data_IF_542802785025
#
_entry.id   IF_542802785025
#
_cell.length_a   1.000
_cell.length_b   1.000
_cell.length_c   1.000
_cell.angle_alpha   90.00
_cell.angle_beta   90.00
_cell.angle_gamma   90.00
#
_symmetry.space_group_name_H-M   'P 1'
#
loop_
_entity.id
_entity.type
_entity.pdbx_description
1 polymer ?
#
# COMPACT_ATOMS: atom_id res chain seq x y z
N UNK A 1 -22.77 -17.93 -10.75
CA UNK A 1 -21.62 -17.81 -9.18
C UNK A 1 -20.31 -18.39 -10.36
N UNK A 2 -19.17 -17.51 -9.99
CA UNK A 2 -18.23 -17.62 -10.56
C UNK A 2 -17.18 -18.45 -9.48
N UNK A 3 -16.31 -19.28 -9.97
CA UNK A 3 -15.62 -20.45 -8.88
C UNK A 3 -14.28 -19.85 -9.41
N UNK A 4 -13.01 -19.06 -8.74
CA UNK A 4 -11.90 -19.27 -8.98
C UNK A 4 -11.30 -19.95 -8.59
N UNK A 5 -10.95 -21.62 -8.99
CA UNK A 5 -10.14 -22.36 -8.25
C UNK A 5 -9.25 -23.09 -9.76
N UNK A 6 -8.31 -23.01 -10.70
CA UNK A 6 -7.91 -24.12 -11.18
C UNK A 6 -7.43 -25.60 -11.22
N UNK A 7 -7.08 -25.40 -9.43
CA UNK A 7 -7.12 -26.63 -9.02
C UNK A 7 -8.41 -27.34 -8.47
N UNK A 8 -9.11 -28.32 -8.95
CA UNK A 8 -9.74 -29.38 -9.19
C UNK A 8 -10.19 -29.89 -7.71
N UNK A 9 -9.38 -29.70 -6.66
CA UNK A 9 -8.94 -30.37 -5.31
C UNK A 9 -9.88 -29.64 -4.76
N UNK A 10 -11.19 -30.84 -4.64
CA UNK A 10 -12.95 -31.35 -4.30
C UNK A 10 -12.82 -30.69 -2.70
N UNK A 11 -11.18 -30.59 -1.96
CA UNK A 11 -10.98 -30.43 -0.40
C UNK A 11 -10.53 -29.38 -0.08
N UNK A 12 -10.26 -28.04 -0.51
CA UNK A 12 -10.57 -26.64 -0.07
C UNK A 12 -11.80 -25.84 -0.41
N UNK A 13 -12.27 -25.55 1.37
CA UNK A 13 -12.71 -24.70 1.32
C UNK A 13 -12.55 -23.09 0.97
N UNK A 14 -14.18 -22.90 0.13
CA UNK A 14 -13.63 -22.04 -0.79
C UNK A 14 -14.62 -20.65 -0.14
N UNK A 15 -13.89 -19.38 0.26
CA UNK A 15 -14.93 -18.80 0.89
C UNK A 15 -15.15 -17.45 0.16
N UNK A 16 -15.52 -16.07 0.11
CA UNK A 16 -15.76 -15.06 -0.49
C UNK A 16 -15.00 -14.68 -0.73
N UNK A 17 -14.31 -14.15 -2.36
CA UNK A 17 -13.23 -13.25 -2.38
C UNK A 17 -13.35 -11.60 -1.80
N UNK A 18 -12.18 -11.21 -0.51
CA UNK A 18 -12.10 -9.63 -0.09
C UNK A 18 -12.30 -8.84 -1.38
N UNK A 19 -13.36 -7.60 -0.26
CA UNK A 19 -12.85 -6.20 -1.24
C UNK A 19 -11.82 -5.98 -1.53
N UNK A 20 -10.45 -6.30 -1.00
CA UNK A 20 -9.29 -5.46 -1.56
C UNK A 20 -8.90 -6.53 -2.89
N UNK A 21 -8.73 -7.65 -2.60
CA UNK A 21 -8.48 -8.56 -3.90
C UNK A 21 -9.47 -8.03 -5.04
N UNK A 22 -10.54 -8.14 -4.91
CA UNK A 22 -11.43 -7.31 -6.03
C UNK A 22 -11.27 -6.21 -6.50
N UNK A 23 -10.51 -4.87 -5.45
CA UNK A 23 -10.63 -4.13 -5.92
C UNK A 23 -9.13 -3.81 -6.80
N UNK A 24 -8.14 -4.70 -6.36
CA UNK A 24 -6.62 -5.00 -6.59
C UNK A 24 -7.12 -5.87 -7.98
N UNK A 25 -8.05 -6.86 -8.74
CA UNK A 25 -7.87 -6.85 -9.81
C UNK A 25 -8.66 -6.27 -10.70
N UNK A 26 -9.56 -5.21 -10.41
CA UNK A 26 -9.82 -4.43 -11.27
C UNK A 26 -8.90 -3.12 -11.50
N UNK A 27 -8.53 -2.42 -10.78
CA UNK A 27 -7.17 -1.77 -10.68
C UNK A 27 -6.09 -2.38 -11.74
N UNK A 28 -5.61 -3.61 -11.44
CA UNK A 28 -4.80 -4.60 -12.39
C UNK A 28 -4.52 -5.03 -13.23
N UNK A 29 -5.90 -5.90 -13.58
CA UNK A 29 -6.58 -6.43 -15.00
C UNK A 29 -7.68 -5.39 -15.46
N UNK A 30 -8.28 -4.38 -15.32
CA UNK A 30 -9.40 -3.86 -15.40
C UNK A 30 -10.55 -4.75 -15.51
N UNK A 31 -10.63 -5.59 -14.63
CA UNK A 31 -11.68 -6.75 -14.48
C UNK A 31 -12.52 -6.93 -13.19
N UNK A 32 -13.65 -6.44 -13.54
CA UNK A 32 -14.53 -6.51 -12.44
C UNK A 32 -14.95 -7.77 -11.96
N UNK A 33 -14.93 -8.08 -11.01
CA UNK A 33 -15.55 -9.39 -9.77
C UNK A 33 -17.12 -8.79 -9.11
N UNK A 34 -17.71 -9.78 -9.52
CA UNK A 34 -18.62 -9.52 -8.35
C UNK A 34 -18.78 -9.94 -7.57
N UNK A 35 -19.84 -9.41 -6.09
CA UNK A 35 -19.80 -9.89 -4.83
C UNK A 35 -20.22 -11.47 -5.05
N UNK A 36 -20.42 -11.98 -4.22
CA UNK A 36 -20.25 -13.54 -3.72
C UNK A 36 -19.65 -14.67 -4.69
N UNK A 37 -18.36 -13.85 -5.54
CA UNK A 37 -17.66 -14.87 -6.31
C UNK A 37 -16.59 -15.44 -5.25
N UNK A 38 -16.40 -16.15 -5.08
CA UNK A 38 -15.29 -17.50 -4.43
C UNK A 38 -14.20 -18.21 -4.91
N UNK A 39 -13.09 -17.89 -3.72
CA UNK A 39 -11.81 -18.07 -4.09
C UNK A 39 -11.21 -19.65 -3.49
N UNK A 40 -10.33 -20.44 -3.33
CA UNK A 40 -9.47 -20.82 -2.26
C UNK A 40 -8.17 -20.06 -1.68
N UNK A 41 -8.13 -20.05 -0.15
CA UNK A 41 -6.93 -19.37 0.11
C UNK A 41 -5.19 -19.70 -0.52
N UNK A 42 -5.62 -20.34 -0.80
CA UNK A 42 -4.08 -20.96 -1.87
C UNK A 42 -3.85 -19.41 -2.72
N UNK A 43 -4.78 -19.15 -3.35
CA UNK A 43 -4.66 -18.01 -4.18
C UNK A 43 -4.50 -16.73 -3.71
N UNK A 44 -4.24 -16.90 -2.55
CA UNK A 44 -4.38 -15.28 -1.69
C UNK A 44 -3.41 -15.08 -0.97
N UNK A 45 -2.98 -13.95 -0.81
CA UNK A 45 -1.49 -13.65 0.19
C UNK A 45 -2.56 -12.26 1.08
N UNK A 46 -2.75 -12.66 2.32
CA UNK A 46 -3.53 -11.57 3.20
C UNK A 46 -5.18 -11.49 2.31
N UNK A 47 -5.56 -10.87 2.06
CA UNK A 47 -6.79 -9.78 1.83
C UNK A 47 -6.54 -9.79 0.06
N UNK A 48 -5.40 -10.27 -0.73
CA UNK A 48 -5.28 -9.80 -2.18
C UNK A 48 -4.58 -11.35 -2.65
N UNK A 49 -4.87 -11.23 -4.12
CA UNK A 49 -4.57 -11.89 -4.88
C UNK A 49 -2.95 -12.18 -4.77
N UNK A 50 -2.62 -13.23 -5.20
CA UNK A 50 -0.66 -13.42 -5.55
C UNK A 50 -0.77 -13.63 -6.75
N UNK A 51 0.11 -12.82 -7.44
CA UNK A 51 0.43 -12.85 -8.45
C UNK A 51 0.44 -13.52 -9.49
N UNK A 52 0.61 -14.88 -9.57
CA UNK A 52 0.15 -15.98 -10.29
C UNK A 52 -0.74 -16.06 -10.28
N UNK A 53 -2.25 -16.21 -9.77
CA UNK A 53 -3.46 -15.99 -9.21
C UNK A 53 -3.99 -15.16 -9.77
N UNK A 54 -3.76 -13.76 -9.99
CA UNK A 54 -3.75 -12.29 -10.71
C UNK A 54 -4.07 -12.93 -12.13
N UNK A 55 -2.81 -13.35 -12.80
CA UNK A 55 -2.76 -13.66 -13.93
C UNK A 55 -3.58 -14.49 -14.56
N UNK A 56 -3.99 -15.42 -14.05
CA UNK A 56 -5.22 -15.96 -14.65
C UNK A 56 -6.37 -15.95 -14.75
N UNK A 57 -6.62 -14.44 -13.47
CA UNK A 57 -7.90 -14.24 -14.28
C UNK A 57 -8.34 -13.38 -15.24
N UNK A 58 -9.90 -14.13 -15.62
CA UNK A 58 -9.81 -13.75 -17.22
C UNK A 58 -11.35 -13.27 -17.14
N UNK A 59 -12.04 -12.60 -17.57
CA UNK A 59 -13.00 -11.97 -17.92
C UNK A 59 -13.98 -13.08 -18.67
N UNK A 60 -15.03 -13.43 -18.02
CA UNK A 60 -16.00 -14.55 -19.12
C UNK A 60 -17.40 -13.79 -19.63
N UNK A 61 -17.51 -12.51 -19.55
CA UNK A 61 -18.61 -11.95 -19.96
C UNK A 61 -18.06 -10.28 -19.92
N UNK A 62 -18.43 -9.33 -21.02
CA UNK A 62 -17.95 -8.01 -21.57
C UNK A 62 -18.67 -7.23 -20.60
N UNK A 63 -19.64 -7.58 -19.97
CA UNK A 63 -21.20 -6.83 -19.18
C UNK A 63 -21.27 -7.31 -18.12
N UNK A 64 -21.89 -6.29 -16.95
CA UNK A 64 -22.63 -7.13 -15.43
C UNK A 64 -23.39 -5.91 -15.36
N UNK A 65 -24.75 -6.60 -14.77
CA UNK A 65 -25.78 -5.34 -14.13
C UNK A 65 -25.23 -5.32 -12.80
N UNK A 66 -25.05 -4.21 -11.97
CA UNK A 66 -24.80 -4.19 -11.12
C UNK A 66 -26.32 -3.10 -10.65
N UNK A 67 -26.49 -3.34 -8.94
CA UNK A 67 -27.42 -2.87 -8.57
C UNK A 67 -27.07 -1.83 -7.73
N UNK A 68 -27.69 -0.59 -7.28
CA UNK A 68 -27.21 0.58 -6.87
C UNK A 68 -26.55 0.60 -5.43
N UNK A 69 -26.67 -0.56 -4.55
CA UNK A 69 -25.88 -0.98 -3.73
C UNK A 69 -24.09 -1.32 -3.83
N UNK A 70 -24.37 -2.42 -5.04
CA UNK A 70 -22.61 -2.46 -5.42
C UNK A 70 -22.12 -1.48 -5.90
N UNK A 71 -22.73 -0.30 -6.64
CA UNK A 71 -22.25 0.47 -7.48
C UNK A 71 -22.14 1.74 -6.51
N UNK A 72 -22.33 1.71 -4.91
CA UNK A 72 -21.93 2.64 -4.14
C UNK A 72 -20.61 1.70 -3.45
N UNK A 73 -20.84 1.33 -3.21
CA UNK A 73 -19.58 -0.29 -2.30
C UNK A 73 -18.60 0.00 -3.17
N UNK A 74 -18.94 0.20 -4.89
CA UNK A 74 -17.63 0.22 -6.00
C UNK A 74 -17.14 1.53 -5.99
N UNK A 75 -17.88 2.25 -5.95
CA UNK A 75 -16.83 3.74 -5.73
C UNK A 75 -16.34 3.92 -4.93
N UNK A 76 -17.16 3.80 -3.78
CA UNK A 76 -16.51 3.73 -2.40
C UNK A 76 -14.84 3.29 -2.23
N UNK A 77 -15.23 1.84 -2.41
CA UNK A 77 -14.07 1.19 -2.51
C UNK A 77 -12.74 1.69 -3.89
N UNK A 78 -12.93 2.06 -4.75
CA UNK A 78 -12.19 2.58 -5.86
C UNK A 78 -11.43 4.59 -5.31
N UNK A 79 -12.62 4.74 -4.43
CA UNK A 79 -12.33 5.81 -4.11
C UNK A 79 -11.22 5.74 -3.18
N UNK A 80 -11.63 4.65 -1.86
CA UNK A 80 -10.63 4.96 -0.63
C UNK A 80 -9.08 4.06 -1.53
N UNK A 81 -9.27 3.21 -2.15
CA UNK A 81 -8.19 2.66 -2.84
C UNK A 81 -7.19 3.93 -3.90
N UNK A 82 -8.03 4.53 -4.40
CA UNK A 82 -7.44 6.30 -4.95
C UNK A 82 -7.14 7.30 -4.03
N UNK A 83 -7.51 7.02 -2.67
CA UNK A 83 -6.72 7.87 -1.78
C UNK A 83 -5.29 7.19 -1.56
N UNK A 84 -4.41 8.17 -2.16
CA UNK A 84 -3.69 7.73 -2.27
C UNK A 84 -2.58 8.14 -0.46
N UNK A 85 -2.59 6.60 -0.19
CA UNK A 85 -1.84 7.17 1.54
C UNK A 85 -0.85 8.12 1.28
N UNK A 86 -0.75 8.81 2.47
CA UNK A 86 0.86 9.64 2.58
C UNK A 86 1.97 8.41 3.06
N UNK A 87 3.09 8.24 1.96
CA UNK A 87 4.26 7.80 2.23
C UNK A 87 4.74 8.22 3.71
N UNK A 88 4.71 9.36 4.06
CA UNK A 88 4.83 9.75 5.30
C UNK A 88 3.78 9.26 6.34
N UNK A 89 2.75 9.21 6.28
CA UNK A 89 2.20 8.55 7.16
C UNK A 89 2.54 6.91 7.41
N UNK A 90 3.17 6.44 6.12
CA UNK A 90 3.03 5.02 6.24
C UNK A 90 4.24 4.62 6.68
N UNK A 91 5.22 5.52 6.99
CA UNK A 91 6.11 5.33 7.88
C UNK A 91 6.54 6.16 9.37
N UNK A 92 4.71 6.11 9.82
CA UNK A 92 5.40 6.33 11.06
C UNK A 92 4.69 4.67 11.88
N UNK A 93 3.97 3.94 10.64
CA UNK A 93 4.29 2.44 11.27
C UNK A 93 4.67 1.62 10.05
N UNK A 94 5.92 0.99 10.66
CA UNK A 94 6.68 -0.01 9.60
C UNK A 94 5.63 -1.40 9.29
N UNK A 95 4.88 -1.41 10.31
CA UNK A 95 3.73 -3.03 9.62
C UNK A 95 3.10 -2.26 8.72
N UNK A 96 2.78 -0.69 8.31
CA UNK A 96 1.96 -0.55 7.25
C UNK A 96 2.36 -0.37 5.62
N UNK A 97 3.62 0.12 5.47
CA UNK A 97 4.67 -0.20 4.75
C UNK A 97 4.86 -1.57 4.24
N UNK A 98 4.82 -1.79 2.65
CA UNK A 98 5.42 -2.95 2.42
C UNK A 98 6.70 -3.05 2.51
N UNK A 99 7.59 -4.26 2.30
CA UNK A 99 9.06 -4.41 2.00
C UNK A 99 9.74 -3.44 0.78
N UNK A 100 9.12 -3.83 -0.58
CA UNK A 100 9.61 -3.06 -1.79
C UNK A 100 9.75 -1.41 -1.63
N UNK A 101 8.39 -1.01 -1.12
CA UNK A 101 8.60 0.81 -1.05
C UNK A 101 9.55 1.14 -0.34
N UNK A 102 9.43 0.08 1.35
CA UNK A 102 10.57 0.80 2.24
C UNK A 102 11.73 0.58 1.77
N UNK A 103 12.63 -0.24 0.72
CA UNK A 103 13.62 -0.53 0.16
C UNK A 103 13.84 0.75 -0.90
N UNK A 104 13.12 0.97 -1.41
CA UNK A 104 13.01 1.64 -2.49
C UNK A 104 12.59 3.10 -2.54
N UNK A 105 12.32 3.79 -0.78
CA UNK A 105 12.32 4.75 -0.18
C UNK A 105 14.20 5.07 0.23
N UNK A 106 13.99 3.85 1.14
CA UNK A 106 15.13 4.08 2.26
C UNK A 106 16.93 3.62 1.57
N UNK A 107 16.73 3.08 0.92
CA UNK A 107 17.50 2.25 0.34
C UNK A 107 17.79 0.97 1.31
N UNK A 108 16.93 0.40 2.42
CA UNK A 108 16.96 -0.81 3.36
C UNK A 108 15.92 -1.34 3.33
N UNK A 109 16.06 -2.09 3.71
CA UNK A 109 15.63 -3.46 4.02
C UNK A 109 14.47 -3.15 5.60
N UNK A 110 12.96 -3.59 5.77
CA UNK A 110 12.57 -2.85 7.28
C UNK A 110 13.48 -2.95 7.93
N UNK A 111 14.00 -4.35 8.34
CA UNK A 111 14.45 -4.80 9.36
C UNK A 111 16.22 -4.13 9.43
N UNK A 112 16.38 -3.66 8.79
CA UNK A 112 17.84 -2.55 8.40
C UNK A 112 17.39 -0.95 8.95
N UNK A 113 16.83 -0.74 8.43
CA UNK A 113 15.73 0.37 8.56
C UNK A 113 15.16 0.38 10.42
N UNK A 114 14.72 -0.46 10.84
CA UNK A 114 14.60 -0.91 12.57
C UNK A 114 15.24 -0.60 12.76
N UNK A 115 16.33 -1.20 12.95
CA UNK A 115 17.87 -1.33 13.62
C UNK A 115 19.16 0.31 13.59
N UNK A 116 18.56 1.21 12.27
CA UNK A 116 19.44 2.38 12.04
C UNK A 116 18.01 3.22 12.75
N UNK A 117 16.67 3.08 13.03
CA UNK A 117 16.13 3.96 13.81
C UNK A 117 16.18 3.45 15.49
N UNK A 118 16.47 2.69 15.50
CA UNK A 118 16.65 2.32 17.13
C UNK A 118 18.20 2.87 17.76
N UNK A 119 19.18 2.93 16.62
CA UNK A 119 20.49 3.68 17.10
C UNK A 119 19.89 5.07 17.05
N UNK A 120 19.24 5.44 16.76
CA UNK A 120 19.25 7.27 16.66
C UNK A 120 18.26 7.42 18.13
N UNK A 121 19.21 6.85 19.05
CA UNK A 121 18.68 7.05 20.46
C UNK A 121 18.06 8.57 21.01
N UNK A 122 18.84 9.85 20.55
CA UNK A 122 18.61 11.23 21.30
C UNK A 122 17.37 12.18 20.15
N UNK A 123 17.28 11.22 18.87
CA UNK A 123 16.06 11.91 18.25
C UNK A 123 14.68 11.47 18.88
N UNK A 124 13.71 12.27 19.19
CA UNK A 124 12.70 11.96 19.80
C UNK A 124 11.46 12.12 18.79
N UNK A 125 10.53 11.95 19.10
CA UNK A 125 9.22 11.69 18.24
C UNK A 125 8.76 13.25 18.59
N UNK A 126 8.01 13.93 17.80
CA UNK A 126 7.09 15.15 18.24
C UNK A 126 5.67 14.86 17.91
N UNK A 127 4.91 16.45 18.50
CA UNK A 127 4.05 16.19 18.13
C UNK A 127 3.12 15.86 16.84
N UNK A 128 3.96 16.37 15.54
CA UNK A 128 3.82 16.59 14.48
C UNK A 128 4.67 15.16 13.44
N UNK A 129 5.29 14.50 14.18
CA UNK A 129 6.15 13.46 13.05
C UNK A 129 6.63 12.65 14.69
N UNK A 130 7.09 11.26 13.94
CA UNK A 130 7.88 10.16 14.84
C UNK A 130 8.87 10.45 13.96
N UNK A 131 10.32 9.67 14.74
CA UNK A 131 11.74 9.47 14.48
C UNK A 131 11.73 8.50 13.08
N UNK A 132 10.60 7.31 12.92
CA UNK A 132 10.75 7.11 11.59
C UNK A 132 10.51 7.37 10.90
N UNK A 133 9.53 8.46 10.85
CA UNK A 133 9.41 9.64 9.78
C UNK A 133 10.19 10.37 9.37
N UNK A 134 11.12 11.24 10.08
CA UNK A 134 12.35 11.83 9.71
C UNK A 134 13.17 11.10 9.41
N UNK A 135 13.33 9.91 9.77
CA UNK A 135 14.60 9.13 9.26
C UNK A 135 14.39 8.41 7.77
N UNK A 136 13.16 8.00 7.38
CA UNK A 136 13.00 7.86 5.67
C UNK A 136 12.85 9.30 5.44
N UNK A 137 12.65 10.55 5.59
CA UNK A 137 12.74 11.58 4.82
C UNK A 137 14.62 11.65 4.17
N UNK A 138 15.40 11.76 5.61
CA UNK A 138 16.33 11.97 5.57
C UNK A 138 17.13 10.96 4.75
N UNK A 139 17.29 9.31 4.63
CA UNK A 139 17.65 8.49 4.27
C UNK A 139 17.02 8.54 2.77
N UNK A 140 15.92 9.04 1.93
CA UNK A 140 15.36 9.49 0.77
C UNK A 140 16.29 10.65 0.19
N UNK A 141 16.33 11.42 1.12
CA UNK A 141 17.70 12.71 0.58
C UNK A 141 18.74 12.61 0.04
N UNK A 142 19.19 12.15 1.48
CA UNK A 142 20.65 11.01 1.03
C UNK A 142 20.77 10.20 -0.45
N UNK A 143 19.79 9.84 -0.45
CA UNK A 143 19.75 8.91 -1.79
C UNK A 143 19.58 9.44 -2.69
N UNK A 144 19.17 10.15 -3.12
CA UNK A 144 18.23 10.95 -4.26
C UNK A 144 18.90 12.54 -4.31
N UNK A 145 19.27 13.21 -3.44
CA UNK A 145 19.74 14.67 -3.44
C UNK A 145 18.61 15.34 -3.94
N UNK A 146 17.50 14.69 -4.11
CA UNK A 146 16.61 15.87 -4.70
C UNK A 146 16.36 17.19 -3.64
N UNK A 147 15.48 18.48 -4.22
CA UNK A 147 14.83 19.83 -2.92
C UNK A 147 13.65 19.28 -2.30
N UNK A 148 13.35 20.12 -1.72
CA UNK A 148 12.29 19.88 -0.50
C UNK A 148 11.00 19.65 -1.01
N UNK A 149 10.73 20.46 -2.40
CA UNK A 149 9.07 20.48 -2.72
C UNK A 149 9.10 18.85 -3.76
N UNK A 150 10.35 18.61 -4.31
CA UNK A 150 9.99 16.96 -5.19
C UNK A 150 10.12 15.69 -3.96
N UNK A 151 10.87 16.12 -2.51
CA UNK A 151 11.06 15.42 -1.58
C UNK A 151 9.37 15.16 -0.64
N UNK A 152 8.94 17.03 -0.91
CA UNK A 152 7.14 16.86 -0.23
C UNK A 152 6.74 16.42 -1.06
N UNK A 153 6.31 16.16 -2.36
CA UNK A 153 5.99 15.58 -3.32
C UNK A 153 5.87 13.87 -2.84
N UNK A 154 7.16 13.65 -3.04
CA UNK A 154 7.05 12.44 -3.01
C UNK A 154 6.61 11.55 -1.85
N UNK A 155 6.95 12.04 -0.68
CA UNK A 155 5.87 11.99 0.48
C UNK A 155 4.65 12.19 0.88
N UNK A 156 4.26 13.39 -0.29
CA UNK A 156 3.20 13.27 -0.27
C UNK A 156 2.69 14.22 1.42
N UNK A 157 3.70 15.12 1.80
CA UNK A 157 2.92 15.86 3.13
C UNK A 157 2.58 17.26 2.82
N UNK A 158 1.09 17.19 2.99
CA UNK A 158 0.46 17.98 2.82
C UNK A 158 1.07 19.92 3.58
N UNK A 159 0.58 20.44 3.07
CA UNK A 159 1.29 22.16 3.02
C UNK A 159 1.26 22.64 4.89
N UNK A 160 1.49 21.73 5.70
CA UNK A 160 1.75 22.41 7.51
C UNK A 160 2.36 22.61 7.62
N UNK A 161 3.66 21.95 7.62
CA UNK A 161 4.61 21.44 8.56
C UNK A 161 5.89 22.14 7.68
N UNK A 162 6.40 22.83 6.60
CA UNK A 162 8.31 22.84 5.94
C UNK A 162 8.48 23.96 6.61
N UNK A 163 8.03 24.79 7.93
CA UNK A 163 9.36 25.80 8.68
C UNK A 163 9.76 25.10 9.35
N UNK A 164 9.85 23.80 9.81
CA UNK A 164 10.88 22.74 10.75
C UNK A 164 11.46 22.07 10.54
N UNK A 165 12.12 21.78 9.01
CA UNK A 165 13.10 20.83 8.62
C UNK A 165 14.42 21.66 8.63
N UNK A 166 14.60 22.81 8.93
CA UNK A 166 16.01 23.87 8.95
C UNK A 166 16.90 23.76 9.90
N UNK A 167 16.87 22.38 10.62
CA UNK A 167 17.61 22.37 12.47
C UNK A 167 19.02 21.42 12.11
N UNK A 168 19.07 20.85 11.25
CA UNK A 168 19.43 19.69 11.28
C UNK A 168 20.66 19.78 9.89
N UNK A 169 20.84 21.45 9.52
CA UNK A 169 21.92 21.37 7.90
C UNK A 169 22.64 22.83 8.21
N UNK A 170 22.57 23.49 9.21
CA UNK A 170 23.42 24.65 10.25
C UNK A 170 23.89 24.46 11.15
N UNK A 171 24.89 23.36 11.63
CA UNK A 171 26.03 23.67 12.28
C UNK A 171 27.16 23.64 11.87
N UNK A 172 27.90 24.34 10.86
CA UNK A 172 29.00 24.91 10.67
C UNK A 172 29.22 26.02 10.10
#
# INVERSE_FOLDING_TARGET
MLYFCFKNNLYVKLHVIPSEARVQTMISKSIFIPDQCRTCHLHLQGNRFKKEALDFIGSFKNEVKLDSKSVKDLISSLIEAAKKKSLFEDFADLNSIDEETCKETTGFFKNEFEKINDYLGEMKDSSIRTKSQALAIYLFWLKTGLNQEAIKAHFRIELLSCSQLNNVTTQN
#
